data_IF_855374822542
#
_entry.id   IF_855374822542
#
_cell.length_a   1.000
_cell.length_b   1.000
_cell.length_c   1.000
_cell.angle_alpha   90.00
_cell.angle_beta   90.00
_cell.angle_gamma   90.00
#
_symmetry.space_group_name_H-M   'P 1'
#
loop_
_entity.id
_entity.type
_entity.pdbx_description
1 polymer ?
#
# COMPACT_ATOMS: atom_id res chain seq x y z
N UNK A 1 24.36 12.78 7.06
CA UNK A 1 23.17 12.61 5.74
C UNK A 1 21.70 12.70 6.42
N UNK A 2 21.19 14.06 6.14
CA UNK A 2 20.07 14.00 7.10
C UNK A 2 19.18 14.09 5.86
N UNK A 3 17.99 14.10 6.18
CA UNK A 3 16.83 13.85 4.96
C UNK A 3 15.55 14.89 5.16
N UNK A 4 15.45 15.44 4.58
CA UNK A 4 13.91 16.30 4.45
C UNK A 4 12.66 15.36 4.04
N UNK A 5 11.79 14.11 5.30
CA UNK A 5 11.04 13.78 4.70
C UNK A 5 9.22 14.75 4.29
N UNK A 6 9.28 14.97 3.07
CA UNK A 6 8.30 16.20 2.84
C UNK A 6 6.59 15.87 2.38
N UNK A 7 5.94 15.62 2.83
CA UNK A 7 4.44 15.58 2.30
C UNK A 7 3.41 16.41 2.80
N UNK A 8 3.14 16.38 1.71
CA UNK A 8 2.11 17.66 1.92
C UNK A 8 0.42 17.36 2.04
N UNK A 9 -0.34 18.00 2.95
CA UNK A 9 -1.96 17.48 3.32
C UNK A 9 -1.83 16.63 4.04
N UNK A 10 -0.73 16.27 5.53
CA UNK A 10 -0.81 14.94 5.95
C UNK A 10 -2.11 14.77 6.89
N UNK A 11 -2.66 15.81 7.30
CA UNK A 11 -3.87 15.89 7.96
C UNK A 11 -4.71 14.77 7.24
N UNK A 12 -5.25 14.94 5.80
CA UNK A 12 -5.98 14.34 4.73
C UNK A 12 -5.53 12.88 4.58
N UNK A 13 -4.00 12.61 4.51
CA UNK A 13 -3.92 11.26 4.16
C UNK A 13 -3.11 10.01 5.41
N UNK A 14 -3.24 10.87 6.29
CA UNK A 14 -2.43 10.05 7.64
C UNK A 14 -3.15 8.64 7.45
N UNK A 15 -4.83 9.24 7.01
CA UNK A 15 -5.67 7.41 7.57
C UNK A 15 -5.11 6.80 6.74
N UNK A 16 -4.42 7.33 5.16
CA UNK A 16 -4.42 6.20 4.27
C UNK A 16 -3.47 5.51 4.01
N UNK A 17 -3.33 4.74 3.13
CA UNK A 17 -2.33 3.70 3.02
C UNK A 17 -0.79 4.37 2.29
N UNK A 18 -1.07 5.70 2.00
CA UNK A 18 0.14 6.72 2.09
C UNK A 18 0.84 7.32 3.18
N UNK A 19 0.00 7.79 4.15
CA UNK A 19 0.11 8.03 5.49
C UNK A 19 1.25 6.87 6.30
N UNK A 20 0.19 5.19 5.88
CA UNK A 20 1.17 4.29 6.25
C UNK A 20 2.52 4.03 5.86
N UNK A 21 2.86 4.42 4.56
CA UNK A 21 3.96 4.40 4.31
C UNK A 21 4.76 5.30 4.64
N UNK A 22 4.72 6.32 4.66
CA UNK A 22 5.46 7.25 5.46
C UNK A 22 5.50 6.92 6.60
N UNK A 23 4.85 6.51 7.43
CA UNK A 23 5.48 5.89 9.06
C UNK A 23 6.24 5.23 8.79
N UNK A 24 6.34 4.32 7.84
CA UNK A 24 6.95 2.85 7.84
C UNK A 24 8.20 3.67 7.18
N UNK A 25 8.62 4.21 6.52
CA UNK A 25 9.77 5.38 6.10
C UNK A 25 10.78 6.25 7.28
N UNK A 26 9.80 6.55 8.10
CA UNK A 26 10.33 7.65 9.35
C UNK A 26 10.59 6.34 10.19
N UNK A 27 10.44 5.11 10.44
CA UNK A 27 10.97 4.18 11.37
C UNK A 27 11.70 3.16 10.54
N UNK A 28 11.52 3.25 9.56
CA UNK A 28 13.11 2.32 8.36
C UNK A 28 14.12 3.27 8.55
N UNK A 29 14.24 4.88 8.76
CA UNK A 29 15.40 5.54 8.50
C UNK A 29 15.76 5.61 9.97
N UNK A 30 15.07 5.30 11.43
CA UNK A 30 15.00 5.81 12.31
C UNK A 30 16.28 4.34 13.04
N UNK A 31 15.51 3.36 12.40
CA UNK A 31 16.03 1.90 12.98
C UNK A 31 17.80 1.89 11.74
N UNK A 32 17.80 2.59 10.71
CA UNK A 32 18.76 2.35 10.25
C UNK A 32 19.99 3.91 10.83
N UNK A 33 19.29 4.34 10.88
CA UNK A 33 20.44 5.46 12.07
C UNK A 33 20.64 6.70 10.77
N UNK A 34 19.68 6.92 10.15
CA UNK A 34 19.94 7.79 8.90
C UNK A 34 18.70 9.42 9.95
N UNK A 35 19.71 10.63 10.02
CA UNK A 35 19.08 11.54 10.58
C UNK A 35 17.59 12.02 9.22
N UNK A 36 16.42 12.32 9.93
CA UNK A 36 15.39 13.07 9.12
C UNK A 36 14.73 14.21 10.06
N UNK A 37 14.21 15.31 8.63
CA UNK A 37 13.99 15.94 9.42
C UNK A 37 11.80 15.73 8.56
N UNK A 38 11.10 16.77 9.20
CA UNK A 38 9.99 17.19 8.18
C UNK A 38 9.29 18.54 8.34
N UNK A 39 10.44 19.86 9.14
CA UNK A 39 10.14 20.96 8.82
C UNK A 39 11.37 21.14 7.47
N UNK A 40 10.50 21.56 6.54
CA UNK A 40 11.41 22.09 4.83
C UNK A 40 12.30 23.50 5.27
N UNK A 41 12.24 23.96 7.06
CA UNK A 41 13.08 25.34 7.36
C UNK A 41 14.73 24.66 7.86
N UNK A 42 14.49 23.37 8.16
CA UNK A 42 15.65 22.72 8.98
C UNK A 42 16.64 22.64 7.35
N UNK A 43 18.08 22.52 8.39
CA UNK A 43 19.51 21.89 7.13
C UNK A 43 18.90 20.48 6.75
N UNK A 44 19.02 19.95 5.46
CA UNK A 44 19.22 18.89 5.09
C UNK A 44 19.57 18.94 3.76
N UNK A 45 20.39 17.44 3.38
CA UNK A 45 21.39 17.35 2.08
C UNK A 45 20.23 16.49 1.25
N UNK A 46 19.17 16.28 1.18
CA UNK A 46 18.24 15.69 0.46
C UNK A 46 16.90 15.34 0.80
N UNK A 47 15.89 16.09 -0.19
CA UNK A 47 14.41 16.04 0.17
C UNK A 47 14.14 14.95 -0.67
N UNK A 48 12.61 14.03 -0.03
CA UNK A 48 12.57 12.91 -0.14
C UNK A 48 10.95 13.21 -0.75
N UNK A 49 9.77 13.73 -1.21
CA UNK A 49 9.07 14.01 -1.48
C UNK A 49 7.95 12.95 -2.25
N UNK A 50 6.88 12.36 -1.03
CA UNK A 50 5.92 11.58 -1.20
C UNK A 50 4.47 11.78 -1.54
N UNK A 51 4.08 13.44 -2.03
CA UNK A 51 2.91 13.84 -2.63
C UNK A 51 3.70 14.59 -3.80
N UNK A 52 2.02 14.68 -5.07
CA UNK A 52 2.47 15.43 -6.08
C UNK A 52 1.54 16.43 -6.05
N UNK A 53 1.32 17.22 -5.06
CA UNK A 53 0.37 18.25 -5.10
C UNK A 53 1.33 19.91 -5.46
N UNK A 54 0.99 20.88 -5.77
CA UNK A 54 1.23 22.34 -5.82
C UNK A 54 2.57 22.79 -4.87
N UNK A 55 2.64 22.57 -3.71
CA UNK A 55 3.91 22.48 -2.62
C UNK A 55 4.74 21.76 -3.22
N UNK A 56 4.49 20.40 -3.14
CA UNK A 56 5.35 19.52 -3.56
C UNK A 56 6.22 19.90 -4.65
N UNK A 57 5.69 20.47 -5.63
CA UNK A 57 5.95 20.67 -7.07
C UNK A 57 6.89 22.07 -6.95
N UNK A 58 6.74 22.89 -6.61
CA UNK A 58 7.40 24.06 -5.87
C UNK A 58 8.72 23.60 -4.97
N UNK A 59 8.61 23.46 -3.92
CA UNK A 59 9.86 22.49 -3.28
C UNK A 59 10.78 22.14 -4.07
N UNK A 60 10.31 20.60 -4.91
CA UNK A 60 10.96 20.16 -6.07
C UNK A 60 11.67 21.43 -6.72
N UNK A 61 11.19 22.04 -7.70
CA UNK A 61 11.72 23.21 -8.14
C UNK A 61 12.95 23.84 -7.79
N UNK A 62 12.42 24.80 -6.15
CA UNK A 62 13.31 25.09 -5.25
C UNK A 62 14.65 24.50 -5.05
N UNK A 63 14.51 23.32 -4.53
CA UNK A 63 15.37 22.30 -4.16
C UNK A 63 16.52 22.18 -5.38
N UNK A 64 15.82 21.56 -6.75
CA UNK A 64 17.13 22.16 -7.33
C UNK A 64 17.75 23.06 -7.98
N UNK A 65 17.02 23.89 -7.70
CA UNK A 65 17.39 25.71 -7.74
C UNK A 65 19.02 25.96 -6.95
N UNK A 66 18.72 24.96 -5.68
CA UNK A 66 19.76 25.78 -4.59
C UNK A 66 20.50 24.36 -4.81
N UNK A 67 20.65 23.19 -5.95
CA UNK A 67 21.69 22.39 -5.96
C UNK A 67 21.54 21.06 -5.06
N UNK A 68 20.36 20.75 -4.33
CA UNK A 68 20.16 19.91 -3.37
C UNK A 68 19.47 18.60 -4.21
N UNK A 69 19.88 17.31 -3.71
CA UNK A 69 19.21 16.50 -3.99
C UNK A 69 17.33 16.11 -3.71
N UNK A 70 16.86 15.47 -4.95
CA UNK A 70 15.24 15.21 -4.77
C UNK A 70 15.14 14.31 -5.18
N UNK A 71 14.45 13.42 -4.12
CA UNK A 71 13.64 12.07 -4.59
C UNK A 71 12.24 12.26 -4.29
N UNK A 72 12.01 11.46 -5.72
CA UNK A 72 10.61 11.64 -5.76
C UNK A 72 9.86 10.24 -5.43
N UNK A 73 9.02 10.14 -4.38
CA UNK A 73 7.80 8.55 -4.10
C UNK A 73 6.91 8.68 -4.84
N UNK A 74 6.71 7.45 -5.81
CA UNK A 74 5.69 7.35 -6.71
C UNK A 74 4.49 6.65 -6.40
N UNK A 75 3.97 6.85 -4.79
CA UNK A 75 3.09 6.16 -4.66
C UNK A 75 1.90 6.17 -5.65
N UNK A 76 1.59 6.92 -6.65
CA UNK A 76 0.63 6.56 -7.28
C UNK A 76 0.97 6.35 -9.05
N UNK A 77 0.24 5.59 -9.55
CA UNK A 77 0.30 5.40 -11.14
C UNK A 77 -1.01 5.87 -11.90
N UNK A 78 -1.67 6.03 -13.57
CA UNK A 78 -2.49 6.20 -13.70
C UNK A 78 -3.81 4.75 -13.27
N UNK A 79 -2.81 3.67 -13.46
CA UNK A 79 -3.72 2.50 -13.30
C UNK A 79 -4.46 2.66 -12.10
N UNK A 80 -3.56 2.63 -10.51
CA UNK A 80 -4.58 2.86 -9.32
C UNK A 80 -4.85 3.90 -9.54
N UNK A 81 -5.00 4.92 -9.90
CA UNK A 81 -5.96 6.05 -10.24
C UNK A 81 -7.25 5.82 -11.00
N UNK A 82 -7.38 4.76 -11.93
CA UNK A 82 -8.61 4.70 -12.64
C UNK A 82 -9.74 3.68 -11.24
N UNK A 83 -10.71 4.11 -11.57
CA UNK A 83 -11.84 3.28 -10.65
C UNK A 83 -12.09 3.51 -9.28
N UNK A 84 -11.10 4.59 -8.58
CA UNK A 84 -11.11 5.35 -7.74
C UNK A 84 -11.77 6.13 -7.09
N UNK A 85 -12.31 6.81 -7.86
CA UNK A 85 -12.90 8.09 -7.00
C UNK A 85 -13.98 8.54 -8.46
N UNK A 86 -15.00 9.30 -8.06
CA UNK A 86 -15.82 9.80 -9.18
C UNK A 86 -15.07 10.37 -10.57
N UNK A 87 -15.55 10.41 -10.94
CA UNK A 87 -14.69 11.00 -12.85
C UNK A 87 -13.48 10.29 -12.96
N UNK A 88 -12.76 9.80 -12.30
CA UNK A 88 -11.38 9.69 -12.25
C UNK A 88 -10.99 8.80 -13.41
N UNK A 89 -11.84 8.10 -13.94
CA UNK A 89 -11.57 7.19 -15.25
C UNK A 89 -11.24 8.40 -16.72
N UNK A 90 -12.30 9.41 -16.70
CA UNK A 90 -12.62 10.63 -17.55
C UNK A 90 -10.79 11.22 -17.35
N UNK A 91 -10.41 11.52 -15.93
CA UNK A 91 -9.38 12.49 -15.22
C UNK A 91 -7.68 11.78 -15.76
N UNK A 92 -8.19 10.21 -15.67
CA UNK A 92 -7.03 9.55 -15.66
C UNK A 92 -5.73 9.87 -16.51
N UNK A 93 -6.08 10.31 -18.27
CA UNK A 93 -4.94 10.83 -18.98
C UNK A 93 -3.98 12.50 -18.29
N UNK A 94 -5.30 13.00 -18.05
CA UNK A 94 -4.38 14.40 -17.33
C UNK A 94 -3.40 14.43 -16.10
N UNK A 95 -4.07 13.08 -15.37
CA UNK A 95 -3.75 12.68 -14.24
C UNK A 95 -2.21 12.05 -14.84
N UNK A 96 -2.21 11.29 -15.24
CA UNK A 96 -1.19 10.86 -15.67
C UNK A 96 0.15 11.72 -16.15
N UNK A 97 -0.29 12.71 -17.08
CA UNK A 97 0.83 13.80 -17.41
C UNK A 97 0.81 15.02 -16.03
N UNK A 98 0.13 14.47 -15.37
CA UNK A 98 1.00 15.52 -14.25
C UNK A 98 1.72 14.67 -13.49
N UNK A 99 1.35 13.43 -12.58
CA UNK A 99 2.14 12.48 -11.69
C UNK A 99 3.47 12.39 -12.80
N UNK A 100 3.58 12.02 -13.86
CA UNK A 100 4.89 12.15 -14.67
C UNK A 100 5.86 13.47 -14.75
N UNK A 101 5.21 14.46 -14.79
CA UNK A 101 5.66 15.84 -14.71
C UNK A 101 6.52 16.29 -13.47
N UNK A 102 5.41 15.60 -12.24
CA UNK A 102 6.22 15.54 -10.87
C UNK A 102 7.72 14.75 -11.08
N UNK A 103 7.49 13.60 -11.34
CA UNK A 103 8.56 12.63 -11.12
C UNK A 103 9.87 12.90 -11.60
N UNK A 104 9.64 13.37 -12.71
CA UNK A 104 10.63 14.24 -13.60
C UNK A 104 11.32 15.44 -12.62
N UNK A 105 11.00 15.60 -11.83
CA UNK A 105 11.33 17.14 -11.27
C UNK A 105 12.32 16.02 -10.14
N UNK A 106 12.39 14.87 -9.59
CA UNK A 106 13.51 13.90 -8.99
C UNK A 106 14.63 13.73 -9.69
N UNK A 107 15.84 14.01 -9.28
CA UNK A 107 16.91 13.54 -9.19
C UNK A 107 17.30 11.81 -9.43
N UNK A 108 15.82 10.77 -8.57
CA UNK A 108 15.83 9.78 -8.64
C UNK A 108 14.21 9.89 -8.52
N UNK A 109 13.38 8.11 -9.03
CA UNK A 109 12.20 8.24 -8.22
C UNK A 109 12.37 7.20 -7.87
N UNK A 110 11.66 6.68 -6.39
CA UNK A 110 11.11 5.45 -5.66
C UNK A 110 9.94 4.84 -5.99
N UNK A 111 9.60 3.80 -6.17
CA UNK A 111 8.12 2.79 -6.71
C UNK A 111 8.31 1.59 -5.61
N UNK A 112 7.13 0.78 -5.30
CA UNK A 112 7.02 0.44 -3.94
C UNK A 112 7.21 -1.12 -4.53
N UNK A 113 7.46 -1.39 -6.08
CA UNK A 113 7.43 -2.89 -6.88
C UNK A 113 7.89 -2.53 -8.16
N UNK A 114 8.43 -3.71 -9.02
CA UNK A 114 9.04 -3.68 -9.83
C UNK A 114 8.19 -3.36 -11.21
N UNK A 115 6.57 -3.81 -10.77
CA UNK A 115 5.47 -3.59 -11.73
C UNK A 115 4.94 -2.10 -11.80
N UNK A 116 5.61 -1.49 -10.66
CA UNK A 116 5.10 -0.16 -11.03
C UNK A 116 5.70 0.88 -11.79
N UNK A 117 7.34 0.43 -11.59
CA UNK A 117 8.62 1.12 -11.81
C UNK A 117 8.44 0.52 -13.76
N UNK A 118 7.74 -0.23 -14.08
CA UNK A 118 8.18 -0.94 -15.29
C UNK A 118 6.79 -0.06 -16.47
N UNK A 119 5.76 0.15 -15.09
CA UNK A 119 4.32 1.45 -15.70
C UNK A 119 4.72 2.79 -15.60
N UNK A 120 5.74 3.40 -14.53
CA UNK A 120 6.34 4.66 -14.95
C UNK A 120 7.56 4.88 -16.19
N UNK A 121 8.42 3.84 -16.37
CA UNK A 121 8.87 4.05 -17.23
C UNK A 121 8.37 3.92 -18.54
N UNK A 122 7.12 2.93 -18.98
CA UNK A 122 6.44 2.87 -19.78
C UNK A 122 5.93 4.41 -20.53
N UNK A 123 5.27 4.95 -18.51
CA UNK A 123 4.27 6.16 -19.19
C UNK A 123 5.21 7.57 -18.82
N UNK A 124 6.50 7.35 -19.16
CA UNK A 124 7.32 8.35 -19.58
C UNK A 124 8.21 8.98 -18.61
N UNK A 125 8.80 8.29 -17.40
CA UNK A 125 9.89 8.87 -16.46
C UNK A 125 11.02 8.73 -16.86
N UNK A 126 11.33 9.52 -17.23
CA UNK A 126 13.05 10.09 -17.66
C UNK A 126 14.12 9.67 -16.97
N UNK A 127 13.86 9.52 -15.48
CA UNK A 127 15.17 9.29 -13.92
C UNK A 127 15.28 8.39 -13.79
N UNK A 128 16.22 7.89 -13.11
CA UNK A 128 16.62 6.30 -12.39
C UNK A 128 15.29 6.17 -11.56
N UNK A 129 14.74 4.72 -11.98
CA UNK A 129 13.84 4.00 -10.89
C UNK A 129 13.91 3.22 -10.43
N UNK A 130 14.19 3.21 -8.56
CA UNK A 130 14.52 2.35 -7.63
C UNK A 130 13.22 1.60 -7.26
N UNK A 131 13.17 0.39 -7.49
CA UNK A 131 11.94 -0.19 -6.65
C UNK A 131 12.50 -0.63 -5.63
N UNK A 132 11.63 0.48 -4.56
CA UNK A 132 11.93 -0.14 -3.45
C UNK A 132 10.40 -0.14 -2.35
N UNK A 133 10.40 -1.53 -1.41
CA UNK A 133 9.16 -1.42 -1.05
C UNK A 133 8.63 -0.64 -0.05
N UNK A 134 7.17 -0.13 0.66
CA UNK A 134 6.99 0.83 1.82
C UNK A 134 7.42 -0.17 2.77
N UNK A 135 7.78 -1.05 2.97
CA UNK A 135 8.09 -1.98 4.10
C UNK A 135 6.71 -2.58 5.06
N UNK A 136 7.44 -3.58 6.15
CA UNK A 136 6.45 -3.64 7.16
C UNK A 136 7.38 -3.86 8.00
N UNK A 137 6.27 -3.35 9.11
CA UNK A 137 7.23 -3.96 10.55
C UNK A 137 6.73 -5.15 10.94
N UNK A 138 7.73 -5.69 10.97
CA UNK A 138 7.86 -7.30 11.52
C UNK A 138 7.90 -7.78 13.04
N UNK A 139 8.42 -6.93 12.93
CA UNK A 139 8.30 -6.83 14.73
C UNK A 139 6.80 -6.03 15.99
N UNK A 140 5.81 -5.15 15.01
CA UNK A 140 4.96 -4.81 15.22
C UNK A 140 3.82 -6.05 14.75
N UNK A 141 3.86 -6.62 14.05
CA UNK A 141 3.02 -7.57 13.33
C UNK A 141 3.26 -9.09 13.81
N UNK A 142 2.86 -9.63 14.87
CA UNK A 142 3.32 -10.31 16.17
C UNK A 142 1.82 -10.89 16.43
N UNK A 143 1.11 -12.19 16.58
CA UNK A 143 0.05 -12.72 16.28
C UNK A 143 0.08 -13.18 17.85
N UNK A 144 -0.85 -12.82 18.84
CA UNK A 144 -0.95 -13.50 20.58
C UNK A 144 -3.11 -14.01 20.13
N UNK A 145 -2.98 -15.03 21.29
CA UNK A 145 -4.16 -15.40 21.51
C UNK A 145 -5.54 -14.67 21.87
N UNK A 146 -4.83 -13.79 22.63
CA UNK A 146 -5.82 -12.92 23.80
C UNK A 146 -5.88 -11.70 22.37
N UNK A 147 -5.41 -11.42 21.14
CA UNK A 147 -5.71 -10.71 20.18
C UNK A 147 -6.87 -11.29 19.59
N UNK A 148 -6.89 -12.64 19.06
CA UNK A 148 -7.87 -13.28 18.57
C UNK A 148 -9.29 -13.37 19.06
N UNK A 149 -9.17 -13.55 20.53
CA UNK A 149 -10.52 -13.37 21.30
C UNK A 149 -10.87 -12.06 21.49
N UNK A 150 -9.96 -10.70 21.41
CA UNK A 150 -10.14 -9.57 21.88
C UNK A 150 -11.43 -9.11 20.66
N UNK A 151 -11.02 -9.65 19.47
CA UNK A 151 -11.57 -9.43 17.83
C UNK A 151 -12.71 -10.15 17.59
N UNK A 152 -12.82 -10.98 18.31
CA UNK A 152 -13.88 -12.08 18.02
C UNK A 152 -15.04 -11.50 19.09
N UNK A 153 -14.29 -11.20 20.28
CA UNK A 153 -15.64 -10.55 21.58
C UNK A 153 -15.92 -9.41 20.92
N UNK A 154 -14.98 -8.36 19.97
CA UNK A 154 -15.31 -7.17 19.76
C UNK A 154 -16.39 -6.71 18.71
N UNK A 155 -16.44 -7.91 17.84
CA UNK A 155 -17.72 -7.70 16.43
C UNK A 155 -18.41 -9.10 16.90
N UNK A 156 -18.73 -9.94 18.10
CA UNK A 156 -19.76 -11.03 18.50
C UNK A 156 -19.21 -12.15 17.39
N UNK A 157 -18.41 -12.58 17.27
CA UNK A 157 -17.89 -13.90 16.47
C UNK A 157 -17.94 -14.99 17.31
N UNK A 158 -18.42 -15.90 16.97
CA UNK A 158 -18.15 -17.23 17.97
C UNK A 158 -16.76 -17.88 17.67
N UNK A 159 -16.94 -19.05 18.51
CA UNK A 159 -14.67 -19.50 18.45
C UNK A 159 -14.93 -20.37 17.23
N UNK A 160 -16.26 -20.68 16.55
CA UNK A 160 -16.63 -21.64 15.78
C UNK A 160 -16.61 -20.87 14.39
N UNK A 161 -16.63 -19.71 14.56
CA UNK A 161 -17.08 -18.51 12.92
C UNK A 161 -15.71 -18.97 12.31
N UNK A 162 -16.00 -18.47 10.93
CA UNK A 162 -14.87 -18.90 9.73
C UNK A 162 -15.26 -17.20 9.30
N UNK A 163 -14.01 -16.54 9.72
CA UNK A 163 -14.00 -15.65 9.40
C UNK A 163 -12.88 -14.79 7.76
N UNK A 164 -13.38 -13.88 7.12
CA UNK A 164 -12.76 -14.16 5.74
C UNK A 164 -12.54 -12.19 6.43
N UNK A 165 -11.91 -11.83 5.87
CA UNK A 165 -11.70 -10.66 6.11
C UNK A 165 -11.05 -9.55 4.80
N UNK A 166 -10.99 -8.19 5.02
CA UNK A 166 -11.00 -8.01 3.77
C UNK A 166 -10.34 -6.10 4.04
N UNK A 167 -9.34 -5.48 3.92
CA UNK A 167 -9.22 -3.80 3.84
C UNK A 167 -9.33 -3.18 2.94
N UNK A 168 -9.96 -2.01 2.95
CA UNK A 168 -9.52 -0.71 1.52
C UNK A 168 -10.60 0.20 2.42
N UNK A 169 -10.45 1.40 1.08
CA UNK A 169 -11.44 2.33 0.82
C UNK A 169 -12.82 1.60 0.32
N UNK A 170 -13.71 2.44 0.50
CA UNK A 170 -15.05 2.04 -0.22
C UNK A 170 -15.12 2.05 -1.67
N UNK A 171 -13.98 2.09 -2.14
CA UNK A 171 -14.37 2.26 -3.82
C UNK A 171 -13.85 0.80 -4.76
N UNK A 172 -14.48 1.08 -5.95
CA UNK A 172 -14.66 -0.32 -6.94
C UNK A 172 -13.07 -1.15 -7.00
N UNK A 173 -11.98 -0.34 -7.03
CA UNK A 173 -10.76 -1.11 -7.74
C UNK A 173 -10.40 -1.71 -6.40
N UNK A 174 -11.34 -1.67 -5.08
CA UNK A 174 -10.59 -2.47 -4.26
C UNK A 174 -11.31 -3.94 -4.02
N UNK A 175 -12.27 -4.35 -4.88
CA UNK A 175 -12.88 -5.39 -5.15
C UNK A 175 -14.17 -5.09 -4.24
N UNK A 176 -14.69 -4.11 -3.52
CA UNK A 176 -16.16 -4.19 -2.58
C UNK A 176 -16.90 -4.92 -3.55
N UNK A 177 -17.59 -4.98 -4.42
CA UNK A 177 -18.40 -5.32 -4.64
C UNK A 177 -18.12 -6.88 -5.22
N UNK A 178 -17.31 -7.55 -5.15
CA UNK A 178 -17.07 -9.18 -5.10
C UNK A 178 -16.59 -9.64 -3.85
N UNK A 179 -16.50 -8.65 -3.02
CA UNK A 179 -16.99 -8.88 -1.19
C UNK A 179 -18.16 -9.04 -0.97
N UNK A 180 -18.93 -8.34 -1.20
CA UNK A 180 -20.35 -7.80 -1.20
C UNK A 180 -20.83 -9.43 -1.48
N UNK A 181 -20.87 -9.57 -2.66
CA UNK A 181 -21.32 -10.64 -3.57
C UNK A 181 -21.04 -12.32 -3.49
N UNK A 182 -20.06 -12.27 -2.93
CA UNK A 182 -19.23 -13.64 -1.88
C UNK A 182 -19.64 -13.40 -0.59
N UNK A 183 -19.70 -12.49 0.05
CA UNK A 183 -21.13 -12.69 1.55
C UNK A 183 -22.74 -12.75 1.13
N UNK A 184 -23.05 -12.78 0.10
CA UNK A 184 -24.19 -13.13 -0.36
C UNK A 184 -24.59 -14.51 -0.15
N UNK A 185 -23.61 -14.93 -1.01
CA UNK A 185 -23.41 -16.50 -2.02
C UNK A 185 -22.86 -17.41 -0.68
N UNK A 186 -22.82 -17.25 0.10
CA UNK A 186 -21.64 -17.95 1.66
C UNK A 186 -22.00 -17.67 2.69
N UNK A 187 -23.61 -17.65 3.17
CA UNK A 187 -24.20 -17.23 4.47
C UNK A 187 -23.60 -18.03 5.38
N UNK A 188 -22.69 -19.29 5.45
CA UNK A 188 -22.63 -19.90 6.52
C UNK A 188 -20.94 -19.63 7.18
N UNK A 189 -20.10 -18.25 6.32
CA UNK A 189 -19.21 -17.84 6.78
C UNK A 189 -18.88 -16.08 7.02
N UNK A 190 -18.66 -15.30 7.90
CA UNK A 190 -18.48 -14.14 8.50
C UNK A 190 -18.00 -13.63 7.69
N UNK A 191 -18.05 -12.26 7.22
CA UNK A 191 -17.53 -11.54 6.29
C UNK A 191 -17.27 -9.91 6.99
N UNK A 192 -15.93 -9.22 7.44
CA UNK A 192 -15.74 -8.28 7.98
C UNK A 192 -14.96 -7.55 7.02
N UNK A 193 -15.22 -6.19 6.50
CA UNK A 193 -14.49 -5.17 5.48
C UNK A 193 -14.11 -3.92 6.68
N UNK A 194 -12.58 -3.40 6.62
CA UNK A 194 -12.14 -2.56 7.67
C UNK A 194 -11.72 -1.91 6.43
N UNK A 195 -11.66 -0.31 6.87
CA UNK A 195 -11.73 0.92 5.96
C UNK A 195 -13.00 2.04 5.80
N UNK A 196 -12.72 3.13 5.04
CA UNK A 196 -13.88 3.73 5.05
C UNK A 196 -13.77 5.23 4.45
N UNK A 197 -14.32 5.57 3.55
CA UNK A 197 -14.61 6.70 2.48
C UNK A 197 -16.04 7.22 2.99
N UNK A 198 -16.40 8.42 2.92
CA UNK A 198 -17.81 8.96 2.56
C UNK A 198 -18.53 8.71 1.55
N UNK A 199 -19.32 8.22 1.78
CA UNK A 199 -20.38 7.41 0.72
C UNK A 199 -21.21 8.59 -0.18
N UNK A 200 -20.98 9.80 0.14
CA UNK A 200 -21.28 11.34 -0.35
C UNK A 200 -20.18 11.27 -1.71
N UNK A 201 -19.06 10.64 -1.63
CA UNK A 201 -17.74 10.95 -2.67
C UNK A 201 -17.62 9.33 -3.49
N UNK A 202 -18.32 8.63 -3.17
CA UNK A 202 -18.55 7.40 -3.95
C UNK A 202 -19.45 6.87 -4.72
N UNK A 203 -19.44 6.11 -6.04
CA UNK A 203 -20.74 6.04 -6.80
C UNK A 203 -21.46 5.17 -6.54
N UNK A 204 -22.78 4.97 -7.26
CA UNK A 204 -24.12 5.01 -6.10
C UNK A 204 -23.96 3.52 -5.94
N UNK A 205 -23.45 2.40 -6.79
CA UNK A 205 -23.17 1.04 -6.73
C UNK A 205 -22.32 0.61 -5.35
N UNK A 206 -21.32 1.57 -5.15
CA UNK A 206 -20.06 1.00 -3.89
C UNK A 206 -21.49 1.56 -3.09
N UNK A 207 -21.82 2.90 -3.34
CA UNK A 207 -23.02 3.26 -1.71
C UNK A 207 -24.00 2.27 -1.36
N UNK A 208 -24.58 1.36 -2.45
CA UNK A 208 -25.69 0.79 -2.22
C UNK A 208 -24.98 -1.06 -2.00
N UNK A 209 -24.16 -1.64 -1.69
CA UNK A 209 -23.16 -2.34 -1.29
C UNK A 209 -22.68 -2.04 0.26
N UNK A 210 -22.11 -0.82 0.26
CA UNK A 210 -21.58 -0.49 1.76
C UNK A 210 -23.35 -0.58 2.68
N UNK A 211 -24.02 -0.06 2.02
CA UNK A 211 -25.27 -0.39 2.62
C UNK A 211 -26.03 -1.78 3.01
N UNK A 212 -25.87 -2.86 2.29
CA UNK A 212 -26.19 -4.37 2.08
C UNK A 212 -26.25 -4.67 3.58
N UNK A 213 -27.57 -5.02 4.03
CA UNK A 213 -27.31 -5.48 5.24
C UNK A 213 -27.66 -7.25 4.79
N UNK A 214 -26.96 -7.70 5.70
CA UNK A 214 -26.76 -9.36 5.55
C UNK A 214 -25.80 -9.50 7.06
N UNK A 215 -26.45 -10.76 7.62
CA UNK A 215 -26.46 -11.27 8.87
C UNK A 215 -24.89 -11.54 9.19
N UNK A 216 -24.25 -11.71 7.89
CA UNK A 216 -22.57 -12.66 8.31
C UNK A 216 -22.29 -11.40 7.37
N UNK A 217 -22.08 -9.91 7.08
CA UNK A 217 -21.65 -9.12 6.58
C UNK A 217 -21.08 -7.84 7.59
N UNK A 218 -20.43 -7.52 7.90
CA UNK A 218 -19.85 -6.54 8.75
C UNK A 218 -19.23 -4.80 8.03
N UNK A 219 -19.53 -3.43 7.84
CA UNK A 219 -18.72 -2.96 7.66
C UNK A 219 -17.75 -2.18 8.87
N UNK A 220 -16.74 -2.35 9.23
CA UNK A 220 -16.01 -2.05 10.12
C UNK A 220 -15.79 -0.91 10.32
N UNK A 221 -15.67 0.02 9.18
CA UNK A 221 -15.32 1.34 9.09
C UNK A 221 -13.80 1.24 9.44
N UNK A 222 -13.01 2.45 9.55
CA UNK A 222 -11.97 3.17 9.28
C UNK A 222 -11.67 2.70 11.40
N UNK A 223 -10.61 1.68 11.37
CA UNK A 223 -9.83 1.19 12.79
C UNK A 223 -8.77 2.03 13.43
N UNK A 224 -8.20 1.42 14.03
CA UNK A 224 -6.74 2.19 14.66
C UNK A 224 -5.83 0.83 14.28
N UNK A 225 -4.44 1.40 14.29
CA UNK A 225 -3.79 -0.02 13.80
C UNK A 225 -3.67 -1.12 14.26
N UNK A 226 -3.55 -0.87 15.68
CA UNK A 226 -3.70 -2.53 16.94
C UNK A 226 -5.38 -2.58 16.58
N UNK A 227 -5.69 -2.34 16.19
CA UNK A 227 -7.17 -3.34 16.45
C UNK A 227 -7.74 -3.85 15.11
N UNK A 228 -6.57 -3.09 13.99
CA UNK A 228 -6.57 -3.79 12.24
C UNK A 228 -6.16 -5.13 12.88
N UNK A 229 -4.61 -5.04 13.71
CA UNK A 229 -3.76 -6.08 13.91
C UNK A 229 -4.36 -7.10 14.94
N UNK A 230 -5.50 -6.61 15.83
CA UNK A 230 -6.32 -7.44 16.51
C UNK A 230 -7.11 -8.74 15.56
N UNK A 231 -7.65 -7.84 14.42
CA UNK A 231 -8.69 -8.28 13.34
C UNK A 231 -7.78 -9.29 12.34
N UNK A 232 -6.45 -8.92 12.44
CA UNK A 232 -5.77 -9.99 11.13
C UNK A 232 -5.38 -11.18 12.17
N UNK A 233 -4.81 -10.84 13.33
CA UNK A 233 -4.79 -12.00 14.16
C UNK A 233 -5.94 -13.13 14.44
N UNK A 234 -7.62 -12.70 14.46
CA UNK A 234 -8.28 -12.69 14.57
C UNK A 234 -9.34 -13.41 13.65
N UNK A 235 -8.71 -13.13 12.28
CA UNK A 235 -9.84 -13.57 10.98
C UNK A 235 -8.87 -15.11 10.54
N UNK A 236 -9.75 -15.61 9.71
CA UNK A 236 -9.16 -17.32 8.75
C UNK A 236 -8.52 -17.20 8.13
N UNK A 237 -9.25 -16.29 6.73
CA UNK A 237 -8.66 -16.31 5.72
C UNK A 237 -8.89 -14.42 5.73
N UNK A 238 -7.54 -13.61 5.05
CA UNK A 238 -7.52 -12.22 4.40
C UNK A 238 -7.80 -12.89 2.85
N UNK A 239 -8.86 -12.03 2.69
CA UNK A 239 -9.43 -11.80 1.19
C UNK A 239 -9.34 -9.94 0.44
N UNK A 240 -8.27 -10.20 -0.76
CA UNK A 240 -7.88 -9.30 -1.03
C UNK A 240 -7.92 -9.02 -2.70
N UNK A 241 -9.71 -8.70 -2.94
CA UNK A 241 -10.04 -8.80 -4.15
C UNK A 241 -9.58 -7.43 -5.39
N UNK A 242 -8.75 -6.94 -4.84
CA UNK A 242 -8.67 -5.78 -5.37
C UNK A 242 -8.12 -5.86 -6.76
N UNK A 243 -8.35 -4.79 -7.57
CA UNK A 243 -8.27 -5.00 -9.37
C UNK A 243 -6.60 -4.18 -9.57
N UNK A 244 -5.82 -3.57 -8.66
CA UNK A 244 -5.06 -2.92 -9.34
C UNK A 244 -4.30 -1.71 -7.97
N UNK A 245 -2.83 -2.25 -7.77
CA UNK A 245 -2.72 -1.64 -6.31
C UNK A 245 -1.21 -1.00 -7.12
N UNK A 246 -0.36 -0.35 -6.45
CA UNK A 246 1.05 0.39 -6.60
C UNK A 246 2.09 -0.98 -5.86
N UNK A 247 1.37 -1.89 -4.30
CA UNK A 247 2.03 -2.39 -3.81
C UNK A 247 1.07 -3.30 -2.67
N UNK A 248 -0.20 -2.56 -1.99
CA UNK A 248 -0.73 -3.44 -1.33
C UNK A 248 -0.14 -3.52 0.18
N UNK A 249 0.57 -2.62 1.02
CA UNK A 249 0.29 -2.45 2.00
C UNK A 249 -0.15 -3.64 3.48
N UNK A 250 -1.70 -3.30 2.88
CA UNK A 250 -2.38 -4.49 3.88
C UNK A 250 -2.33 -5.95 3.65
N UNK A 251 -1.55 -6.27 2.02
CA UNK A 251 -1.98 -7.72 2.16
C UNK A 251 -0.33 -8.11 3.08
N UNK A 252 0.97 -6.98 2.48
CA UNK A 252 2.05 -7.41 3.57
C UNK A 252 1.60 -7.29 5.30
N UNK A 253 0.78 -6.78 5.81
CA UNK A 253 0.16 -6.50 7.29
C UNK A 253 -0.37 -8.12 7.30
N UNK A 254 -0.85 -8.68 6.46
CA UNK A 254 -1.82 -10.01 6.35
C UNK A 254 -0.87 -11.25 6.22
N UNK A 255 -0.02 -11.17 5.61
CA UNK A 255 1.28 -12.05 5.33
C UNK A 255 2.50 -11.90 6.61
N UNK A 256 2.71 -11.00 6.93
CA UNK A 256 3.18 -10.76 8.17
C UNK A 256 2.86 -11.29 9.51
N UNK A 257 1.36 -11.12 9.78
CA UNK A 257 0.50 -11.69 10.76
C UNK A 257 0.55 -13.73 10.38
N UNK A 258 0.65 -14.31 9.54
CA UNK A 258 0.86 -15.17 9.18
C UNK A 258 -0.57 -15.47 8.70
N UNK A 259 -1.37 -14.73 8.25
CA UNK A 259 -2.61 -15.29 7.11
C UNK A 259 -2.36 -16.18 5.92
N UNK A 260 -3.43 -16.98 6.14
CA UNK A 260 -3.37 -17.47 4.70
C UNK A 260 -4.39 -16.21 3.69
N UNK A 261 -3.92 -15.73 2.84
CA UNK A 261 -4.36 -14.48 2.07
C UNK A 261 -4.76 -15.48 0.19
N UNK A 262 -5.72 -14.50 -0.07
CA UNK A 262 -6.86 -15.34 -1.42
C UNK A 262 -6.53 -13.89 -2.20
N UNK A 263 -6.07 -13.77 -3.12
CA UNK A 263 -5.72 -12.12 -3.35
C UNK A 263 -6.17 -12.57 -4.97
N UNK A 264 -6.82 -11.61 -5.71
CA UNK A 264 -7.07 -11.53 -7.39
C UNK A 264 -5.58 -11.19 -7.94
N UNK A 265 -5.55 -12.46 -8.95
CA UNK A 265 -4.61 -12.73 -9.37
C UNK A 265 -4.67 -11.45 -10.77
N UNK A 266 -3.22 -10.29 -10.39
CA UNK A 266 -3.21 -9.29 -11.27
C UNK A 266 -1.65 -9.17 -11.56
N UNK A 267 -1.32 -8.44 -12.22
CA UNK A 267 0.46 -8.65 -12.84
C UNK A 267 1.57 -7.74 -11.75
N UNK A 268 0.91 -6.71 -10.49
CA UNK A 268 1.60 -6.34 -9.77
C UNK A 268 1.87 -7.75 -8.50
N UNK A 269 1.38 -8.66 -8.51
CA UNK A 269 0.95 -10.17 -7.63
C UNK A 269 2.31 -11.19 -8.55
N UNK A 270 2.45 -11.23 -9.82
CA UNK A 270 2.84 -12.23 -10.59
C UNK A 270 4.29 -12.80 -9.55
N UNK A 271 5.42 -11.90 -8.84
CA UNK A 271 6.10 -12.57 -8.40
C UNK A 271 5.57 -13.23 -7.02
N UNK A 272 4.54 -13.59 -6.24
CA UNK A 272 4.15 -14.19 -5.60
C UNK A 272 3.53 -15.76 -6.36
N UNK A 273 4.04 -16.40 -5.39
CA UNK A 273 3.81 -18.37 -6.44
C UNK A 273 2.16 -18.53 -6.04
N UNK A 274 1.21 -18.66 -6.89
CA UNK A 274 -0.04 -19.76 -6.08
C UNK A 274 0.19 -20.67 -5.24
N UNK A 275 -0.44 -21.26 -4.70
CA UNK A 275 -0.70 -22.47 -3.72
C UNK A 275 0.79 -22.41 -3.12
N UNK A 276 1.90 -21.36 -2.69
CA UNK A 276 2.78 -21.78 -2.26
C UNK A 276 2.90 -20.26 -1.22
N UNK A 277 2.91 -18.73 -1.41
CA UNK A 277 2.99 -18.04 -0.69
C UNK A 277 1.90 -17.31 -0.77
N UNK A 278 0.82 -17.07 -1.35
CA UNK A 278 -0.67 -17.17 -1.33
C UNK A 278 -1.55 -17.81 -2.26
N UNK A 279 -3.02 -17.51 -2.19
CA UNK A 279 -3.78 -18.12 -3.27
C UNK A 279 -4.25 -17.22 -4.12
N UNK A 280 -4.30 -17.53 -5.53
CA UNK A 280 -5.19 -16.62 -6.38
C UNK A 280 -5.86 -17.25 -7.16
N UNK A 281 -7.41 -15.97 -7.61
CA UNK A 281 -8.24 -16.37 -8.45
C UNK A 281 -8.57 -15.09 -9.16
N UNK A 282 -8.89 -15.05 -10.07
CA UNK A 282 -9.23 -13.83 -11.53
C UNK A 282 -10.48 -13.46 -11.15
N UNK A 283 -11.86 -14.09 -10.40
CA UNK A 283 -13.15 -14.13 -10.85
C UNK A 283 -13.80 -14.61 -9.39
N UNK A 284 -15.20 -14.18 -9.62
CA UNK A 284 -15.86 -14.37 -8.58
C UNK A 284 -16.13 -16.19 -8.47
N UNK A 285 -16.30 -17.30 -9.34
CA UNK A 285 -16.24 -18.58 -9.25
C UNK A 285 -15.08 -18.85 -8.54
N UNK A 286 -13.31 -18.41 -8.73
CA UNK A 286 -12.29 -18.62 -9.01
C UNK A 286 -12.44 -18.21 -7.02
N UNK A 287 -12.67 -17.38 -6.57
CA UNK A 287 -12.87 -16.46 -5.20
C UNK A 287 -13.94 -17.68 -4.18
N UNK A 288 -15.04 -18.39 -5.04
CA UNK A 288 -15.96 -18.92 -4.49
C UNK A 288 -15.34 -20.39 -3.95
N UNK A 289 -14.79 -20.98 -4.72
CA UNK A 289 -13.87 -22.15 -4.82
C UNK A 289 -13.25 -21.69 -3.80
N UNK A 290 -12.06 -21.25 -4.00
CA UNK A 290 -10.72 -20.94 -3.40
C UNK A 290 -11.13 -20.81 -1.55
N UNK A 291 -12.19 -19.73 -1.57
CA UNK A 291 -12.48 -19.76 -0.18
C UNK A 291 -13.20 -21.32 0.32
N UNK A 292 -14.24 -21.81 -0.11
CA UNK A 292 -14.45 -23.11 0.46
C UNK A 292 -13.05 -24.18 0.49
N UNK A 293 -12.23 -24.39 -0.24
CA UNK A 293 -10.97 -24.92 -0.02
C UNK A 293 -10.20 -24.81 1.05
N UNK A 294 -9.95 -23.42 1.14
CA UNK A 294 -9.24 -23.06 1.91
C UNK A 294 -10.25 -23.15 3.43
N UNK A 295 -11.21 -22.93 3.82
CA UNK A 295 -11.57 -22.58 5.12
C UNK A 295 -12.19 -24.09 5.49
N UNK A 296 -12.79 -24.85 4.46
CA UNK A 296 -12.72 -26.25 4.71
C UNK A 296 -11.66 -27.39 5.27
N UNK A 297 -10.42 -26.41 4.38
CA UNK A 297 -9.30 -27.74 4.94
C UNK A 297 -8.40 -28.09 4.00
N UNK A 298 -9.16 -28.56 2.67
CA UNK A 298 -8.88 -29.10 1.65
C UNK A 298 -7.70 -28.51 0.75
N UNK A 299 -7.07 -27.52 1.57
CA UNK A 299 -6.07 -26.94 0.68
C UNK A 299 -4.94 -26.50 2.08
N UNK A 300 -4.04 -26.88 2.02
CA UNK A 300 -2.80 -26.50 2.67
C UNK A 300 -2.65 -24.89 3.14
N UNK A 301 -2.15 -24.53 4.53
CA UNK A 301 -2.41 -23.14 5.25
C UNK A 301 -1.24 -22.82 4.87
N UNK A 302 -1.08 -22.06 4.10
CA UNK A 302 0.21 -21.18 3.80
C UNK A 302 1.11 -20.34 4.63
N UNK A 303 0.56 -20.15 5.98
CA UNK A 303 0.84 -19.44 7.23
C UNK A 303 2.57 -18.96 7.08
N UNK A 304 3.16 -20.03 7.36
CA UNK A 304 4.91 -20.20 7.23
C UNK A 304 5.34 -19.53 5.92
N UNK A 305 5.12 -20.02 4.56
CA UNK A 305 5.45 -19.40 3.47
C UNK A 305 4.76 -17.85 3.44
N UNK A 306 3.94 -17.49 3.78
CA UNK A 306 3.39 -16.05 3.85
C UNK A 306 4.33 -15.28 4.49
N UNK A 307 4.65 -15.63 5.59
CA UNK A 307 5.56 -14.97 6.20
C UNK A 307 6.87 -14.86 5.90
N UNK A 308 7.28 -16.00 5.27
CA UNK A 308 8.87 -16.06 4.54
C UNK A 308 8.84 -15.05 3.43
N UNK A 309 7.73 -14.94 2.99
CA UNK A 309 7.92 -13.94 1.52
C UNK A 309 7.93 -12.72 1.81
N UNK A 310 7.48 -11.83 2.78
CA UNK A 310 7.55 -10.68 3.70
C UNK A 310 8.69 -10.12 4.46
N UNK A 311 9.79 -11.16 4.45
CA UNK A 311 10.97 -10.97 5.20
C UNK A 311 11.73 -10.13 4.62
N UNK A 312 12.13 -10.33 3.58
CA UNK A 312 12.98 -9.23 2.85
C UNK A 312 11.95 -7.89 2.68
N UNK A 313 10.98 -8.00 2.78
CA UNK A 313 10.29 -6.20 3.17
C UNK A 313 9.80 -5.89 4.47
N UNK A 314 11.42 -6.52 5.59
CA UNK A 314 11.17 -5.83 6.63
C UNK A 314 11.71 -4.55 6.74
N UNK A 315 11.10 -3.22 7.34
CA UNK A 315 11.47 -2.18 7.84
C UNK A 315 13.01 -1.74 7.82
N UNK A 316 13.77 -2.42 8.41
CA UNK A 316 14.81 -2.42 8.53
C UNK A 316 15.85 -3.05 7.49
N UNK A 317 15.68 -3.52 6.29
CA UNK A 317 16.32 -3.36 4.82
C UNK A 317 15.61 -2.79 4.04
N UNK A 318 14.35 -2.49 4.28
CA UNK A 318 13.73 -1.21 2.79
C UNK A 318 14.90 0.43 3.62
N UNK A 319 15.40 0.38 5.22
CA UNK A 319 15.88 1.41 5.35
C UNK A 319 17.35 1.64 4.71
N UNK A 320 18.05 0.12 4.98
CA UNK A 320 19.17 0.07 3.98
C UNK A 320 18.79 0.72 2.32
N UNK A 321 18.09 0.32 1.74
CA UNK A 321 17.59 0.50 0.67
C UNK A 321 17.30 1.61 0.14
N UNK A 322 16.48 2.21 1.12
CA UNK A 322 16.59 4.24 1.41
C UNK A 322 17.55 4.66 1.28
N UNK A 323 18.98 4.16 2.15
CA UNK A 323 19.60 5.36 2.57
C UNK A 323 20.69 4.92 1.38
N UNK A 324 20.86 3.89 0.51
CA UNK A 324 21.57 3.65 -0.26
C UNK A 324 21.27 4.76 -1.76
N UNK A 325 19.82 4.56 -2.06
CA UNK A 325 19.24 5.80 -2.92
C UNK A 325 19.07 6.98 -2.75
N UNK A 326 19.65 7.62 -1.58
CA UNK A 326 19.79 8.90 -1.38
C UNK A 326 21.15 9.17 -1.52
N UNK A 327 22.28 8.34 -1.47
CA UNK A 327 23.52 8.29 -1.74
C UNK A 327 23.70 8.54 -3.08
N UNK A 328 22.87 7.74 -3.61
CA UNK A 328 23.21 8.01 -5.05
C UNK A 328 22.63 9.38 -5.89
N UNK A 329 20.97 9.73 -5.29
CA UNK A 329 20.06 10.61 -5.96
C UNK A 329 21.55 12.17 -5.33
N UNK A 330 22.17 11.96 -3.88
CA UNK A 330 22.97 13.00 -3.98
C UNK A 330 24.24 13.25 -5.10
N UNK A 331 24.90 12.26 -5.33
CA UNK A 331 25.97 11.68 -6.15
C UNK A 331 25.47 12.08 -7.41
N UNK A 332 24.19 11.86 -7.93
CA UNK A 332 24.00 12.48 -9.23
C UNK A 332 23.53 14.04 -9.59
N UNK A 333 23.09 14.29 -8.11
CA UNK A 333 23.07 15.72 -8.38
C UNK A 333 24.54 16.66 -8.38
N UNK A 334 25.15 16.38 -7.38
CA UNK A 334 26.92 16.73 -7.82
C UNK A 334 27.41 16.48 -9.25
N UNK A 335 27.15 15.41 -9.19
CA UNK A 335 27.78 15.23 -11.01
C UNK A 335 27.38 16.22 -11.97
N UNK A 336 25.96 16.48 -12.04
CA UNK A 336 25.12 17.79 -12.78
C UNK A 336 25.64 18.81 -12.59
N UNK A 337 25.88 19.37 -11.04
CA UNK A 337 26.94 20.77 -11.16
C UNK A 337 27.81 20.97 -11.73
N UNK A 338 28.88 19.76 -11.37
CA UNK A 338 30.26 19.79 -11.74
C UNK A 338 30.36 19.67 -13.18
N UNK A 339 29.20 19.45 -14.17
CA UNK A 339 29.27 19.41 -15.60
C UNK A 339 28.63 21.03 -16.07
N UNK A 340 27.74 21.54 -15.63
CA UNK A 340 27.07 22.45 -15.75
C UNK A 340 28.38 23.52 -15.44
N UNK A 341 29.12 23.80 -14.44
CA UNK A 341 30.20 24.46 -14.11
C UNK A 341 31.45 24.41 -15.14
N UNK A 342 31.95 23.62 -15.54
CA UNK A 342 32.59 23.00 -17.14
C UNK A 342 32.54 23.88 -17.85
N UNK A 343 31.13 23.85 -18.41
CA UNK A 343 30.92 24.40 -19.63
C UNK A 343 30.58 26.43 -19.62
N UNK A 344 30.54 26.59 -18.51
CA UNK A 344 30.56 28.32 -18.11
C UNK A 344 32.02 29.16 -18.11
#
# INVERSE_FOLDING_TARGET
>A
MKILLYSEAMKWIEKSGLGRAISHQKKALAINQVAYTTDPKDSFDCVHINTYFFKSVLLAKRMNKKGIAVVYHAHSTEEDFRNSFLFSNVLSPLFRKWIIRCYNLGDIVITPTPYAKQLLEKEGVKRPIYSISNGIDLSFYQSTNEMKQQFRDRYGFSSTDKIIMSVGLYIKRKGILDFVALAKRMPDYQFIWFGYLDLKKVPREIRQAVKTELPNLTFAGYVPADHLKEAYAGTDLFFFPTYEETEGIVLLEAMAMGKTCLIRDIPIYADYQDGSHLYKASDQEGFYTAINHILEGDWPSLQQTSLQAVQQRDIKEIGKQLKEAYQDAIKIKQDKSCKDGSES
#
